data_IF_237963808990
#
_entry.id   IF_237963808990
#
_cell.length_a   1.000
_cell.length_b   1.000
_cell.length_c   1.000
_cell.angle_alpha   90.00
_cell.angle_beta   90.00
_cell.angle_gamma   90.00
#
_symmetry.space_group_name_H-M   'P 1'
#
loop_
_entity.id
_entity.type
_entity.pdbx_description
1 polymer ?
#
# COMPACT_ATOMS: atom_id res chain seq x y z
N UNK A 1 22.69 3.19 -2.94
CA UNK A 1 22.20 2.35 -2.95
C UNK A 1 22.37 1.49 -4.39
N UNK A 2 22.72 0.25 -4.56
CA UNK A 2 22.52 -0.52 -6.15
C UNK A 2 20.76 -0.50 -6.30
N UNK A 3 19.82 -0.30 -7.47
CA UNK A 3 18.88 -0.17 -7.78
C UNK A 3 18.22 -1.99 -7.28
N UNK A 4 19.12 -2.81 -7.66
CA UNK A 4 19.18 -4.12 -6.69
C UNK A 4 18.35 -4.01 -5.52
N UNK A 5 19.01 -3.50 -5.15
CA UNK A 5 18.79 -3.14 -2.93
C UNK A 5 17.52 -2.10 -2.72
N UNK A 6 17.58 -1.12 -3.84
CA UNK A 6 16.54 -0.04 -3.54
C UNK A 6 14.86 -1.27 -4.31
N UNK A 7 14.82 -2.28 -4.66
CA UNK A 7 13.87 -2.72 -5.61
C UNK A 7 13.84 -3.63 -4.14
N UNK A 8 14.40 -4.39 -3.66
CA UNK A 8 14.28 -5.37 -2.46
C UNK A 8 13.68 -5.15 -1.59
N UNK A 9 14.24 -4.04 -1.10
CA UNK A 9 13.49 -3.20 0.39
C UNK A 9 12.43 -3.05 -0.46
N UNK A 10 12.06 -2.00 -1.06
CA UNK A 10 10.98 -1.23 -1.96
C UNK A 10 10.06 -2.47 -1.23
N UNK A 11 10.34 -3.65 -2.35
CA UNK A 11 8.93 -4.41 -2.31
C UNK A 11 8.67 -5.47 -0.88
N UNK A 12 9.89 -5.35 -0.06
CA UNK A 12 9.71 -6.23 1.44
C UNK A 12 8.97 -5.01 1.61
N UNK A 13 9.29 -3.66 1.95
CA UNK A 13 8.04 -2.36 2.38
C UNK A 13 6.79 -2.34 2.26
N UNK A 14 6.90 -2.80 0.77
CA UNK A 14 5.33 -2.80 0.06
C UNK A 14 4.53 -4.08 0.83
N UNK A 15 5.24 -5.01 0.70
CA UNK A 15 4.29 -6.61 1.51
C UNK A 15 3.72 -6.23 2.52
N UNK A 16 4.67 -5.84 3.32
CA UNK A 16 4.86 -5.75 5.29
C UNK A 16 3.58 -4.89 5.22
N UNK A 17 3.59 -3.56 4.23
CA UNK A 17 3.05 -2.42 4.65
C UNK A 17 1.73 -2.92 4.10
N UNK A 18 0.99 -3.59 2.95
CA UNK A 18 0.28 -3.78 2.70
C UNK A 18 -0.71 -4.99 3.52
N UNK A 19 0.53 -5.77 3.74
CA UNK A 19 -0.27 -6.73 4.96
C UNK A 19 -0.65 -5.94 6.16
N UNK A 20 0.33 -5.23 6.64
CA UNK A 20 -0.55 -4.67 8.15
C UNK A 20 -1.77 -3.82 7.65
N UNK A 21 -1.45 -2.91 6.50
CA UNK A 21 -2.71 -2.56 5.94
C UNK A 21 -3.87 -3.03 6.02
N UNK A 22 -4.00 -4.45 5.29
CA UNK A 22 -5.02 -5.21 5.60
C UNK A 22 -5.63 -5.86 6.10
N UNK A 23 -4.68 -5.98 7.51
CA UNK A 23 -5.23 -6.20 9.20
C UNK A 23 -5.88 -5.32 9.95
N UNK A 24 -5.38 -4.02 9.79
CA UNK A 24 -5.81 -2.84 9.84
C UNK A 24 -7.33 -2.70 9.38
N UNK A 25 -7.68 -3.18 8.25
CA UNK A 25 -9.02 -3.05 7.09
C UNK A 25 -10.09 -4.04 7.79
N UNK A 26 -9.42 -5.20 7.92
CA UNK A 26 -9.93 -6.30 8.54
C UNK A 26 -10.52 -5.92 9.90
N UNK A 27 -10.22 -5.49 10.80
CA UNK A 27 -10.31 -5.45 12.24
C UNK A 27 -11.26 -3.86 12.07
N UNK A 28 -11.19 -2.91 11.04
CA UNK A 28 -11.88 -2.25 11.55
C UNK A 28 -12.80 -2.62 10.74
N UNK A 29 -13.20 -3.48 10.03
CA UNK A 29 -14.86 -3.53 9.28
C UNK A 29 -15.83 -4.08 10.60
N UNK A 30 -15.01 -4.48 11.48
CA UNK A 30 -15.98 -4.69 13.06
C UNK A 30 -16.69 -3.44 13.22
N UNK A 31 -15.99 -2.60 13.05
CA UNK A 31 -16.97 -1.26 13.78
C UNK A 31 -18.00 -0.83 12.15
N UNK A 32 -18.17 -1.01 10.96
CA UNK A 32 -19.29 -1.06 9.89
C UNK A 32 -19.95 -1.66 10.29
N UNK A 33 -21.57 -0.84 10.12
CA UNK A 33 -22.72 -1.89 10.38
C UNK A 33 -22.66 -2.94 9.62
N UNK A 34 -23.59 -3.77 9.87
CA UNK A 34 -23.94 -5.20 9.37
C UNK A 34 -24.78 -5.03 8.13
N UNK A 35 -24.95 -4.03 7.36
CA UNK A 35 -25.50 -3.90 5.84
C UNK A 35 -24.76 -3.98 4.99
N UNK A 36 -25.02 -4.98 3.88
CA UNK A 36 -24.37 -5.22 2.93
C UNK A 36 -23.53 -4.08 2.06
N UNK A 37 -24.60 -2.77 1.99
CA UNK A 37 -23.96 -2.19 0.75
C UNK A 37 -23.00 -1.15 1.97
N UNK A 38 -23.10 -0.82 3.03
CA UNK A 38 -22.34 -0.38 3.79
C UNK A 38 -20.71 -1.42 4.11
N UNK A 39 -20.52 -2.69 3.91
CA UNK A 39 -19.81 -3.29 3.65
C UNK A 39 -19.14 -3.22 2.60
N UNK A 40 -20.27 -3.48 1.23
CA UNK A 40 -19.27 -2.88 -0.05
C UNK A 40 -18.73 -1.68 0.09
N UNK A 41 -19.30 -0.31 0.10
CA UNK A 41 -18.53 0.90 0.05
C UNK A 41 -17.36 1.13 1.28
N UNK A 42 -17.25 0.31 2.18
CA UNK A 42 -16.07 -0.06 3.16
C UNK A 42 -14.94 -0.23 2.31
N UNK A 43 -14.87 -1.65 1.57
CA UNK A 43 -14.27 -2.58 1.05
C UNK A 43 -13.81 -1.47 0.13
N UNK A 44 -14.47 -1.34 -0.68
CA UNK A 44 -14.42 -0.48 -1.89
C UNK A 44 -13.35 0.91 -1.95
N UNK A 45 -13.97 1.22 -0.96
CA UNK A 45 -12.56 2.32 -0.50
C UNK A 45 -11.33 2.16 0.02
N UNK A 46 -11.43 1.16 0.76
CA UNK A 46 -10.44 0.45 1.68
C UNK A 46 -9.51 0.06 0.57
N UNK A 47 -10.25 -1.33 -0.49
CA UNK A 47 -9.35 -1.40 -1.55
C UNK A 47 -8.62 -0.46 -2.68
N UNK A 48 -8.93 0.99 -2.95
CA UNK A 48 -8.45 2.02 -3.24
C UNK A 48 -7.48 2.60 -2.32
N UNK A 49 -7.60 2.97 -1.03
CA UNK A 49 -6.77 3.79 -0.54
C UNK A 49 -5.52 3.31 -0.03
N UNK A 50 -5.33 1.86 -0.36
CA UNK A 50 -4.18 1.26 0.45
C UNK A 50 -2.96 2.23 -1.06
N UNK A 51 -3.83 2.20 -2.37
CA UNK A 51 -2.48 2.63 -3.49
C UNK A 51 -1.70 3.81 -3.15
N UNK A 52 -2.53 4.92 -2.18
CA UNK A 52 -2.06 6.28 -1.69
C UNK A 52 -0.63 5.65 -1.44
N UNK A 53 -0.27 5.14 -0.53
CA UNK A 53 1.31 4.67 -0.22
C UNK A 53 1.97 3.83 -0.89
N UNK A 54 1.05 2.82 -1.72
CA UNK A 54 2.08 2.69 -2.52
C UNK A 54 2.64 3.26 -3.86
N UNK A 55 2.11 3.87 -4.17
CA UNK A 55 2.66 5.50 -5.22
C UNK A 55 3.90 6.01 -4.93
N UNK A 56 3.61 6.43 -3.72
CA UNK A 56 5.30 7.33 -3.71
C UNK A 56 6.10 6.19 -3.38
N UNK A 57 5.88 4.60 -2.82
CA UNK A 57 7.40 4.17 -2.83
C UNK A 57 7.50 3.65 -3.96
N UNK A 58 7.04 2.95 -4.80
CA UNK A 58 7.16 2.89 -6.29
C UNK A 58 7.26 3.97 -7.01
N UNK A 59 7.45 4.79 -6.87
CA UNK A 59 7.83 6.04 -7.42
C UNK A 59 9.52 6.13 -6.93
N UNK A 60 9.74 6.07 -5.50
CA UNK A 60 11.18 6.10 -5.40
C UNK A 60 11.79 4.49 -5.57
N UNK A 61 11.17 3.62 -5.75
CA UNK A 61 11.69 2.16 -6.10
C UNK A 61 12.22 2.00 -7.67
N UNK A 62 12.05 3.20 -8.74
CA UNK A 62 11.94 3.16 -9.88
C UNK A 62 12.68 4.63 -10.30
N UNK A 63 12.81 5.39 -8.83
CA UNK A 63 13.61 6.76 -9.28
C UNK A 63 15.24 6.13 -9.97
N UNK A 64 15.03 7.02 -11.01
CA UNK A 64 17.15 6.32 -11.55
C UNK A 64 17.91 7.49 -10.50
N UNK A 65 19.43 6.97 -10.37
CA UNK A 65 20.09 7.62 -10.16
C UNK A 65 20.11 8.82 -10.78
N UNK A 66 20.49 10.43 -10.10
CA UNK A 66 20.59 11.47 -10.72
C UNK A 66 22.01 11.94 -11.68
N UNK A 67 21.94 11.44 -12.97
CA UNK A 67 23.03 11.44 -14.00
C UNK A 67 23.66 12.48 -13.62
N UNK A 68 24.64 13.05 -12.96
CA UNK A 68 25.62 14.25 -13.10
C UNK A 68 26.06 14.42 -14.22
N UNK A 69 25.78 15.39 -14.68
CA UNK A 69 26.23 16.26 -15.90
C UNK A 69 27.77 17.00 -15.13
#
# INVERSE_FOLDING_TARGET
MSPRIKKLIGSGAMLGGLFAYVLGAIALADAIPKHWLAQLLYFAVAGIAWSAPAIPLIKWMNAEPKRRR
#
